data_IF_890281021615
#
_entry.id   IF_890281021615
#
_cell.length_a   1.000
_cell.length_b   1.000
_cell.length_c   1.000
_cell.angle_alpha   90.00
_cell.angle_beta   90.00
_cell.angle_gamma   90.00
#
_symmetry.space_group_name_H-M   'P 1'
#
loop_
_entity.id
_entity.type
_entity.pdbx_description
1 polymer ?
#
# COMPACT_ATOMS: atom_id res chain seq x y z
N UNK A 1 -14.37 -3.10 -8.12
CA UNK A 1 -13.77 -2.72 -6.52
C UNK A 1 -13.98 -4.91 -6.67
N UNK A 2 -12.58 -5.58 -6.65
CA UNK A 2 -12.96 -7.11 -6.18
C UNK A 2 -11.94 -7.53 -5.56
N UNK A 3 -12.20 -8.30 -4.03
CA UNK A 3 -11.02 -8.81 -2.94
C UNK A 3 -10.76 -10.02 -3.63
N UNK A 4 -9.48 -10.05 -3.52
CA UNK A 4 -8.36 -11.17 -3.94
C UNK A 4 -7.51 -11.77 -2.62
N UNK A 5 -7.67 -13.17 -2.96
CA UNK A 5 -6.78 -13.63 -2.47
C UNK A 5 -5.34 -14.16 -2.80
N UNK A 6 -4.26 -13.45 -2.64
CA UNK A 6 -2.86 -14.20 -3.52
C UNK A 6 -1.98 -14.81 -2.90
N UNK A 7 -2.17 -16.33 -2.73
CA UNK A 7 -1.36 -17.13 -2.66
C UNK A 7 0.17 -16.65 -2.34
N UNK A 8 1.34 -17.54 -1.53
CA UNK A 8 2.68 -17.21 -1.80
C UNK A 8 3.41 -18.46 -1.22
N UNK A 9 4.33 -18.40 -1.76
CA UNK A 9 4.98 -19.84 -1.56
C UNK A 9 5.58 -20.31 -0.20
N UNK A 10 5.22 -18.59 0.58
CA UNK A 10 5.33 -19.10 1.90
C UNK A 10 6.81 -18.43 2.18
N UNK A 11 6.57 -17.08 2.88
CA UNK A 11 7.18 -16.36 3.19
C UNK A 11 7.95 -16.73 4.76
N UNK A 12 9.04 -17.38 5.16
CA UNK A 12 9.36 -18.05 6.57
C UNK A 12 10.05 -17.46 7.56
N UNK A 13 9.74 -15.88 7.54
CA UNK A 13 10.21 -15.13 8.82
C UNK A 13 9.41 -14.10 9.03
N UNK A 14 7.66 -14.53 9.10
CA UNK A 14 7.03 -13.19 9.14
C UNK A 14 6.60 -13.13 10.46
N UNK A 15 7.08 -12.27 11.69
CA UNK A 15 6.71 -12.17 12.63
C UNK A 15 5.12 -11.84 13.06
N UNK A 16 4.66 -12.14 12.15
CA UNK A 16 2.71 -12.11 12.35
C UNK A 16 2.16 -13.26 12.00
N UNK A 17 2.59 -13.93 10.89
CA UNK A 17 1.89 -15.32 10.31
C UNK A 17 1.62 -15.98 11.57
N UNK A 18 1.28 -17.14 11.86
CA UNK A 18 1.46 -18.17 12.71
C UNK A 18 2.60 -19.35 12.00
N UNK A 19 3.05 -19.77 12.54
CA UNK A 19 4.19 -20.55 12.97
C UNK A 19 5.63 -19.68 11.95
N UNK A 20 5.27 -18.39 11.90
CA UNK A 20 6.13 -17.18 11.74
C UNK A 20 6.27 -17.77 10.08
N UNK A 21 4.85 -17.84 9.27
CA UNK A 21 4.98 -18.26 7.75
C UNK A 21 3.94 -17.71 7.41
N UNK A 22 4.44 -16.62 6.50
CA UNK A 22 2.89 -16.24 5.54
C UNK A 22 2.83 -16.76 4.18
N UNK A 23 2.03 -16.86 4.49
CA UNK A 23 1.02 -18.24 2.94
C UNK A 23 0.06 -17.53 2.23
N UNK A 24 -0.32 -16.20 2.66
CA UNK A 24 -0.91 -14.94 1.41
C UNK A 24 -0.76 -13.65 2.25
N UNK A 25 -1.52 -12.86 1.38
CA UNK A 25 -1.43 -11.67 1.49
C UNK A 25 -3.44 -11.17 0.64
N UNK A 26 -3.63 -10.51 1.11
CA UNK A 26 -4.98 -9.52 0.58
C UNK A 26 -4.50 -8.58 -0.39
N UNK A 27 -5.32 -8.52 -1.54
CA UNK A 27 -5.59 -7.52 -2.55
C UNK A 27 -6.54 -7.21 -3.16
N UNK A 28 -6.90 -5.74 -2.46
CA UNK A 28 -7.99 -5.52 -3.00
C UNK A 28 -7.48 -4.66 -4.06
N UNK A 29 -8.66 -5.09 -5.13
CA UNK A 29 -8.44 -4.77 -6.54
C UNK A 29 -9.58 -3.29 -6.72
N UNK A 30 -9.03 -2.32 -7.33
CA UNK A 30 -10.04 -1.20 -7.68
C UNK A 30 -9.69 -0.40 -8.94
N UNK A 31 -11.01 -0.72 -10.14
CA UNK A 31 -10.21 -0.68 -11.49
C UNK A 31 -11.35 0.13 -12.21
N UNK A 32 -11.50 0.34 -13.82
CA UNK A 32 -12.09 1.02 -14.88
C UNK A 32 -13.29 -0.07 -15.38
N UNK A 33 -14.57 0.30 -15.26
CA UNK A 33 -15.58 -0.72 -15.45
C UNK A 33 -16.27 0.47 -16.34
N UNK A 34 -16.95 -0.15 -17.16
CA UNK A 34 -18.89 0.02 -18.21
C UNK A 34 -19.96 0.00 -17.57
N UNK A 35 -19.66 -0.53 -16.22
CA UNK A 35 -20.81 -0.52 -15.56
C UNK A 35 -21.08 0.53 -14.48
N UNK A 36 -22.52 1.00 -14.74
CA UNK A 36 -23.08 1.49 -13.47
C UNK A 36 -22.42 1.79 -12.34
N UNK A 37 -22.50 2.71 -11.32
CA UNK A 37 -21.91 2.33 -10.41
C UNK A 37 -23.10 2.06 -9.36
N UNK A 38 -22.94 1.42 -8.45
CA UNK A 38 -23.85 0.97 -7.82
C UNK A 38 -24.55 1.33 -6.91
N UNK A 39 -25.15 1.37 -5.86
CA UNK A 39 -25.77 2.06 -4.63
C UNK A 39 -24.66 2.53 -3.67
N UNK A 40 -24.75 3.66 -2.98
CA UNK A 40 -23.56 3.73 -1.74
C UNK A 40 -23.47 2.45 -1.11
N UNK A 41 -22.34 2.15 -0.88
CA UNK A 41 -21.85 1.24 0.01
C UNK A 41 -20.71 1.94 1.21
N UNK A 42 -20.71 1.23 2.30
CA UNK A 42 -19.63 1.93 3.16
C UNK A 42 -18.46 2.17 2.86
N UNK A 43 -17.37 3.20 3.27
CA UNK A 43 -16.23 3.50 2.64
C UNK A 43 -15.12 2.26 3.96
N UNK A 44 -15.66 1.96 4.91
CA UNK A 44 -14.77 0.97 5.21
C UNK A 44 -15.79 0.06 5.48
N UNK A 45 -15.41 -1.29 5.79
CA UNK A 45 -15.08 -2.65 6.64
C UNK A 45 -15.96 -1.97 8.17
N UNK A 46 -17.38 -2.29 8.46
CA UNK A 46 -17.68 -1.79 9.82
C UNK A 46 -17.12 -2.08 11.42
N UNK A 47 -16.33 -3.58 11.10
CA UNK A 47 -15.52 -3.49 12.40
C UNK A 47 -14.44 -3.04 12.34
N UNK A 48 -13.72 -2.17 11.17
CA UNK A 48 -12.47 -1.61 10.79
C UNK A 48 -12.60 -0.07 11.09
N UNK A 49 -13.84 0.46 10.81
CA UNK A 49 -14.35 1.80 10.87
C UNK A 49 -14.87 2.09 12.72
N UNK A 50 -14.82 0.44 13.31
CA UNK A 50 -15.66 0.59 14.51
C UNK A 50 -13.86 1.21 15.19
N UNK A 51 -13.19 0.33 14.95
CA UNK A 51 -12.01 0.74 15.64
C UNK A 51 -11.36 1.89 15.55
N UNK A 52 -11.38 2.12 14.29
CA UNK A 52 -10.87 3.81 13.60
C UNK A 52 -11.42 5.01 14.79
N UNK A 53 -12.51 4.55 14.82
CA UNK A 53 -13.92 6.19 15.25
C UNK A 53 -13.43 5.63 16.81
N UNK A 54 -13.17 4.64 17.65
CA UNK A 54 -12.86 4.60 18.93
C UNK A 54 -11.54 4.95 19.49
N UNK A 55 -10.72 4.67 18.74
CA UNK A 55 -9.24 5.56 18.61
C UNK A 55 -8.88 6.73 18.26
N UNK A 56 -9.38 7.60 17.18
CA UNK A 56 -9.72 8.63 17.27
C UNK A 56 -10.46 9.84 17.07
N UNK A 57 -11.42 9.15 17.56
CA UNK A 57 -12.83 9.80 18.24
C UNK A 57 -13.34 10.50 17.33
N UNK A 58 -13.34 10.20 16.18
CA UNK A 58 -13.84 10.47 14.44
C UNK A 58 -15.44 10.07 14.30
N UNK A 59 -16.50 10.38 14.02
CA UNK A 59 -17.10 9.44 12.82
C UNK A 59 -16.81 8.67 11.79
N UNK A 60 -16.38 7.91 11.36
CA UNK A 60 -16.52 7.43 9.93
C UNK A 60 -17.26 6.31 8.84
N UNK A 61 -17.72 5.80 10.03
CA UNK A 61 -19.12 4.53 9.31
C UNK A 61 -20.06 5.18 8.44
N UNK A 62 -20.03 6.87 8.38
CA UNK A 62 -20.93 7.76 7.49
C UNK A 62 -20.50 7.75 6.09
N UNK A 63 -19.12 7.82 6.09
CA UNK A 63 -18.34 7.44 4.83
C UNK A 63 -18.97 6.65 4.07
N UNK A 64 -19.19 6.72 2.45
CA UNK A 64 -19.55 6.06 1.60
C UNK A 64 -18.59 6.03 0.31
N UNK A 65 -18.88 5.01 -1.08
CA UNK A 65 -18.55 5.40 -1.75
C UNK A 65 -19.32 4.65 -2.67
N UNK A 66 -19.33 5.58 -4.11
CA UNK A 66 -19.83 4.54 -5.44
C UNK A 66 -18.83 3.53 -6.23
N UNK A 67 -18.88 2.42 -5.61
CA UNK A 67 -18.38 1.70 -6.45
C UNK A 67 -19.57 0.33 -6.86
N UNK A 68 -18.81 -0.71 -7.49
CA UNK A 68 -19.49 -1.70 -8.36
C UNK A 68 -18.93 -3.09 -7.92
N UNK A 69 -18.96 -3.65 -6.95
CA UNK A 69 -18.39 -4.73 -6.54
C UNK A 69 -18.40 -5.78 -7.67
N UNK A 70 -17.26 -6.54 -7.63
CA UNK A 70 -17.46 -7.89 -8.79
C UNK A 70 -17.83 -7.29 -10.44
N UNK A 71 -18.00 -6.39 -11.06
CA UNK A 71 -17.98 -5.73 -12.09
C UNK A 71 -16.91 -6.18 -12.95
N UNK A 72 -17.09 -6.38 -14.45
CA UNK A 72 -16.49 -7.04 -15.16
C UNK A 72 -15.11 -5.60 -15.88
N UNK A 73 -14.13 -6.48 -15.91
CA UNK A 73 -12.96 -5.38 -16.20
C UNK A 73 -13.34 -4.48 -17.35
N UNK A 74 -12.91 -3.40 -17.73
CA UNK A 74 -12.66 -2.22 -18.98
C UNK A 74 -11.46 -3.08 -19.31
N UNK A 75 -11.50 -3.24 -20.97
CA UNK A 75 -10.45 -3.65 -21.81
C UNK A 75 -9.11 -2.58 -22.20
N UNK A 76 -9.29 -1.51 -21.51
CA UNK A 76 -8.59 -0.41 -21.16
C UNK A 76 -8.36 0.27 -19.98
N UNK A 77 -6.90 -0.34 -19.61
CA UNK A 77 -6.15 -0.17 -18.00
C UNK A 77 -4.96 0.86 -18.86
N UNK A 78 -4.95 1.95 -18.17
CA UNK A 78 -3.52 2.88 -18.70
C UNK A 78 -2.60 2.48 -17.86
N UNK A 79 -2.35 1.27 -16.58
CA UNK A 79 -1.70 0.80 -16.09
C UNK A 79 -1.55 0.25 -14.32
N UNK A 80 -1.50 -0.63 -13.55
CA UNK A 80 -1.17 -1.26 -12.64
C UNK A 80 -0.37 0.11 -11.50
N UNK A 81 -1.11 0.51 -9.95
CA UNK A 81 -0.58 0.77 -9.27
C UNK A 81 -0.60 -0.06 -8.05
N UNK A 82 0.26 -0.57 -7.82
CA UNK A 82 0.23 -1.45 -5.83
C UNK A 82 0.77 -0.42 -5.36
N UNK A 83 -0.18 -0.27 -4.28
CA UNK A 83 -0.98 0.25 -3.13
C UNK A 83 -0.66 -0.32 -1.81
N UNK A 84 0.51 0.31 -1.30
CA UNK A 84 1.24 -0.02 0.47
C UNK A 84 0.79 0.59 1.71
N UNK A 85 0.49 0.06 2.41
CA UNK A 85 -0.03 0.43 3.81
C UNK A 85 -1.59 1.14 4.47
N UNK A 86 -1.76 1.26 5.74
CA UNK A 86 -2.90 1.12 6.45
C UNK A 86 -3.97 2.38 5.27
N UNK A 87 -4.97 1.44 5.29
CA UNK A 87 -5.88 1.82 4.93
C UNK A 87 -6.17 2.80 3.23
N UNK A 88 -6.33 1.90 2.37
CA UNK A 88 -6.38 2.34 0.49
C UNK A 88 -7.71 3.55 0.54
N UNK A 89 -6.65 4.61 1.27
CA UNK A 89 -7.87 5.95 1.39
C UNK A 89 -7.88 6.79 -0.24
N UNK A 90 -7.00 6.38 -0.82
CA UNK A 90 -7.00 7.12 -2.27
C UNK A 90 -7.34 6.01 -3.44
N UNK A 91 -7.92 5.04 -3.90
CA UNK A 91 -8.14 4.35 -4.75
C UNK A 91 -8.69 4.37 -5.98
N UNK A 92 -10.10 5.04 -5.57
CA UNK A 92 -11.22 5.60 -6.44
C UNK A 92 -11.16 6.16 -7.04
N UNK A 93 -9.81 7.55 -6.82
CA UNK A 93 -9.66 8.83 -7.61
C UNK A 93 -8.65 7.98 -8.60
N UNK A 94 -7.19 7.46 -8.64
CA UNK A 94 -6.85 6.63 -9.59
C UNK A 94 -7.77 5.99 -10.51
N UNK A 95 -8.84 5.20 -9.43
CA UNK A 95 -9.33 4.01 -10.77
C UNK A 95 -10.79 4.61 -11.68
N UNK A 96 -10.75 6.28 -11.43
CA UNK A 96 -11.65 6.84 -12.03
C UNK A 96 -10.96 7.65 -13.16
N UNK A 97 -9.71 7.80 -13.03
CA UNK A 97 -8.28 8.56 -14.10
C UNK A 97 -7.94 6.81 -14.80
N UNK A 98 -8.50 5.52 -14.70
CA UNK A 98 -8.01 4.91 -15.89
C UNK A 98 -7.08 3.77 -15.51
N UNK A 99 -6.78 3.81 -14.14
CA UNK A 99 -5.71 3.13 -13.69
C UNK A 99 -6.44 1.93 -12.64
N UNK A 100 -5.79 0.77 -12.83
CA UNK A 100 -5.98 -0.38 -12.57
C UNK A 100 -4.99 -0.01 -11.03
N UNK A 101 -6.02 -0.87 -9.66
CA UNK A 101 -5.24 -0.16 -8.18
C UNK A 101 -5.20 -1.39 -7.53
N UNK A 102 -4.04 -1.99 -7.11
CA UNK A 102 -4.11 -3.23 -6.21
C UNK A 102 -3.40 -2.52 -5.05
N UNK A 103 -4.23 -2.64 -3.87
CA UNK A 103 -3.99 -2.55 -2.46
C UNK A 103 -4.13 -3.59 -1.84
N UNK A 104 -2.72 -4.01 -1.48
CA UNK A 104 -1.50 -5.23 -0.73
C UNK A 104 -2.15 -4.86 0.76
N UNK A 105 -2.93 -5.56 1.34
CA UNK A 105 -3.03 -5.83 2.96
C UNK A 105 -2.21 -7.04 3.43
N UNK A 106 -0.93 -7.49 4.18
CA UNK A 106 -1.21 -7.87 4.87
C UNK A 106 -1.24 -8.74 6.00
N UNK A 107 -2.02 -9.93 6.21
CA UNK A 107 -2.87 -10.47 6.61
C UNK A 107 -2.18 -10.41 8.24
N UNK A 108 -2.85 -9.97 9.39
CA UNK A 108 -2.42 -10.05 10.89
C UNK A 108 -2.24 -8.34 11.09
N UNK A 109 -1.44 -7.58 9.73
CA UNK A 109 -0.55 -6.57 10.43
C UNK A 109 -1.71 -5.06 10.57
N UNK A 110 -3.03 -5.21 9.64
CA UNK A 110 -4.04 -4.12 9.43
C UNK A 110 -4.92 -4.50 10.84
N UNK A 111 -5.60 -3.89 11.44
CA UNK A 111 -6.49 -4.43 12.98
C UNK A 111 -7.70 -5.15 12.56
N UNK A 112 -8.02 -4.96 11.52
CA UNK A 112 -9.00 -6.01 10.69
C UNK A 112 -9.18 -6.09 9.37
N UNK A 113 -9.23 -6.87 8.80
CA UNK A 113 -9.69 -7.34 7.39
C UNK A 113 -10.48 -8.05 7.34
N UNK A 114 -11.46 -8.48 6.16
CA UNK A 114 -12.53 -9.64 5.63
C UNK A 114 -11.80 -10.28 4.61
N UNK A 115 -11.82 -11.56 5.01
CA UNK A 115 -11.80 -12.59 3.35
C UNK A 115 -12.54 -12.03 2.77
N UNK A 116 -12.46 -12.74 0.86
CA UNK A 116 -13.79 -12.98 0.32
C UNK A 116 -14.86 -13.64 0.38
N UNK A 117 -14.18 -15.04 1.32
CA UNK A 117 -15.52 -15.34 2.14
C UNK A 117 -15.86 -15.12 3.10
N UNK A 118 -15.80 -14.02 3.44
CA UNK A 118 -16.40 -13.34 4.84
C UNK A 118 -16.37 -13.27 5.80
N UNK A 119 -14.80 -14.02 5.77
CA UNK A 119 -14.01 -14.37 7.58
C UNK A 119 -13.43 -13.45 7.77
N UNK A 120 -13.93 -12.89 9.06
CA UNK A 120 -12.99 -11.28 9.59
C UNK A 120 -11.71 -12.19 10.00
N UNK A 121 -10.38 -11.47 9.88
CA UNK A 121 -9.26 -11.52 10.79
C UNK A 121 -9.22 -10.11 11.45
N UNK A 122 -8.91 -10.41 12.66
CA UNK A 122 -7.99 -9.46 13.70
C UNK A 122 -6.53 -9.69 13.70
N UNK A 123 -5.80 -8.16 13.41
CA UNK A 123 -4.46 -8.43 13.28
C UNK A 123 -3.61 -7.44 14.79
N UNK A 124 -2.76 -6.38 14.36
CA UNK A 124 -1.71 -5.36 15.36
C UNK A 124 -2.99 -4.17 15.70
N UNK A 125 -3.38 -4.23 17.07
CA UNK A 125 -4.09 -2.80 17.42
C UNK A 125 -3.20 -1.70 17.23
N UNK A 126 -4.10 -0.47 16.95
CA UNK A 126 -3.64 0.56 16.43
C UNK A 126 -2.03 1.39 17.39
N UNK A 127 -2.83 1.35 18.70
CA UNK A 127 -1.47 1.94 18.98
C UNK A 127 -0.06 0.24 19.59
N UNK A 128 -0.20 -0.43 19.08
CA UNK A 128 1.10 -1.54 18.53
C UNK A 128 2.45 -0.70 18.83
N UNK A 129 2.96 -0.96 19.68
CA UNK A 129 4.29 -0.46 19.70
C UNK A 129 5.46 -0.94 18.88
N UNK A 130 5.81 -1.29 17.62
CA UNK A 130 7.10 -2.04 17.05
C UNK A 130 8.18 -2.00 17.84
N UNK A 131 8.59 -3.37 17.80
CA UNK A 131 9.83 -3.54 18.48
C UNK A 131 10.96 -3.24 17.05
N UNK A 132 11.93 -2.15 17.29
CA UNK A 132 13.42 -2.16 15.71
C UNK A 132 13.42 -3.38 14.97
N UNK A 133 13.65 -4.18 15.82
CA UNK A 133 14.31 -5.59 15.16
C UNK A 133 12.44 -6.48 14.71
N UNK A 134 11.67 -6.02 14.95
CA UNK A 134 10.62 -6.49 14.29
C UNK A 134 10.40 -5.62 12.76
N UNK A 135 10.61 -4.05 13.19
CA UNK A 135 10.27 -3.45 12.03
C UNK A 135 11.23 -3.74 10.60
N UNK A 136 12.61 -4.54 11.05
CA UNK A 136 13.11 -4.27 9.33
C UNK A 136 12.76 -6.00 9.25
N UNK A 137 12.72 -6.86 9.72
CA UNK A 137 12.44 -7.94 9.69
C UNK A 137 10.69 -8.01 8.51
N UNK A 138 9.42 -7.36 9.41
CA UNK A 138 8.66 -7.16 8.80
C UNK A 138 8.36 -6.62 7.59
N UNK A 139 9.33 -5.56 7.16
CA UNK A 139 9.88 -4.79 5.92
C UNK A 139 9.82 -5.66 5.13
N UNK A 140 10.77 -6.50 5.34
CA UNK A 140 11.37 -7.14 4.31
C UNK A 140 9.68 -8.28 3.99
N UNK A 141 8.92 -8.86 4.81
CA UNK A 141 8.12 -9.41 4.42
C UNK A 141 7.28 -8.52 2.90
N UNK A 142 6.87 -7.06 3.41
CA UNK A 142 6.31 -6.36 2.45
C UNK A 142 6.76 -6.20 1.84
N UNK A 143 8.24 -6.01 1.27
CA UNK A 143 9.24 -6.09 -0.05
C UNK A 143 8.93 -7.43 -0.67
N UNK A 144 8.59 -8.44 -0.20
CA UNK A 144 8.86 -9.47 -0.81
C UNK A 144 7.11 -9.72 -1.49
N UNK A 145 6.60 -9.71 -0.33
CA UNK A 145 4.26 -9.42 -0.69
C UNK A 145 4.38 -8.13 -2.71
N UNK A 146 4.80 -7.05 -2.52
CA UNK A 146 5.57 -6.27 -3.63
C UNK A 146 5.87 -6.45 -4.41
N UNK A 147 6.91 -7.51 -4.63
CA UNK A 147 7.32 -8.18 -6.16
C UNK A 147 6.51 -9.18 -6.44
N UNK A 148 5.90 -9.55 -5.52
CA UNK A 148 4.92 -10.75 -6.29
C UNK A 148 4.12 -10.55 -7.06
N UNK A 149 3.62 -11.56 -8.30
CA UNK A 149 2.80 -11.44 -9.17
C UNK A 149 1.83 -11.79 -8.78
N UNK A 150 0.76 -10.37 -9.14
CA UNK A 150 -1.05 -10.68 -8.81
C UNK A 150 -1.55 -10.77 -10.22
N UNK A 151 -2.45 -12.09 -10.36
CA UNK A 151 -2.76 -12.58 -11.10
C UNK A 151 -4.20 -11.52 -11.30
N UNK A 152 -4.30 -10.88 -12.53
CA UNK A 152 -5.14 -9.85 -12.58
C UNK A 152 -5.44 -9.94 -14.38
N UNK A 153 -6.06 -9.16 -14.95
CA UNK A 153 -6.66 -9.24 -16.21
C UNK A 153 -5.84 -8.14 -16.84
N UNK A 154 -5.60 -7.42 -16.38
CA UNK A 154 -4.65 -6.40 -17.15
C UNK A 154 -3.32 -6.36 -16.75
N UNK A 155 -2.73 -5.33 -17.71
CA UNK A 155 -1.21 -5.62 -17.46
C UNK A 155 -0.30 -5.44 -16.25
N UNK A 156 0.53 -6.79 -15.80
CA UNK A 156 1.67 -6.38 -15.12
C UNK A 156 2.73 -6.49 -15.33
N UNK A 157 3.00 -5.96 -15.98
CA UNK A 157 4.70 -6.16 -16.73
C UNK A 157 5.30 -4.73 -16.67
N UNK A 158 4.61 -3.24 -16.16
CA UNK A 158 4.71 -2.06 -16.23
C UNK A 158 4.22 -1.69 -15.14
N UNK A 159 4.33 -1.78 -14.13
CA UNK A 159 3.85 -0.90 -12.74
C UNK A 159 4.38 -0.48 -12.17
N UNK A 160 3.20 0.66 -11.34
CA UNK A 160 3.84 1.96 -11.01
C UNK A 160 3.83 1.34 -9.45
N UNK A 161 4.71 1.95 -8.44
CA UNK A 161 4.09 1.24 -6.69
C UNK A 161 4.32 2.54 -5.67
N UNK A 162 3.25 2.79 -5.21
CA UNK A 162 3.22 4.13 -4.11
C UNK A 162 3.06 3.45 -2.78
N UNK A 163 3.22 4.26 -1.91
CA UNK A 163 2.69 3.46 -0.29
C UNK A 163 2.95 4.91 0.95
N UNK A 164 2.02 4.84 1.81
CA UNK A 164 2.13 5.79 2.74
C UNK A 164 3.50 5.17 3.83
N UNK A 165 3.60 6.08 4.88
CA UNK A 165 4.22 5.37 5.75
C UNK A 165 4.93 4.23 5.46
N UNK A 166 5.43 3.40 6.42
CA UNK A 166 6.16 1.83 6.40
C UNK A 166 5.96 0.94 4.89
N UNK A 167 4.84 1.76 3.95
CA UNK A 167 4.61 1.18 2.58
C UNK A 167 5.05 1.73 1.44
N UNK A 168 5.44 3.00 2.34
CA UNK A 168 6.53 4.29 0.51
C UNK A 168 7.63 3.39 1.12
N UNK A 169 8.25 2.81 1.54
CA UNK A 169 9.97 2.41 1.87
C UNK A 169 9.50 1.36 0.84
N UNK A 170 8.43 -0.11 1.19
CA UNK A 170 8.92 -0.69 0.83
C UNK A 170 8.35 -0.59 -0.87
N UNK A 171 7.77 0.12 -1.42
CA UNK A 171 7.38 0.57 -2.60
C UNK A 171 8.88 0.65 -3.36
N UNK A 172 9.36 1.81 -2.89
CA UNK A 172 11.10 1.77 -3.52
C UNK A 172 12.20 0.87 -3.52
N UNK A 173 11.80 -0.03 -1.97
CA UNK A 173 12.55 -1.15 -2.16
C UNK A 173 12.49 -2.49 -3.09
N UNK A 174 10.98 -2.61 -3.91
CA UNK A 174 10.25 -3.20 -4.23
C UNK A 174 11.27 -2.89 -5.67
N UNK A 175 10.81 -1.85 -5.82
CA UNK A 175 11.43 -0.93 -7.69
C UNK A 175 12.62 -1.19 -7.42
N UNK A 176 13.82 -1.53 -6.47
CA UNK A 176 15.10 -1.83 -6.62
C UNK A 176 15.10 -3.59 -7.02
N UNK A 177 14.58 -4.58 -6.55
CA UNK A 177 14.29 -5.98 -6.66
C UNK A 177 13.63 -6.32 -7.78
N UNK A 178 12.63 -5.58 -8.68
CA UNK A 178 12.05 -6.38 -10.11
C UNK A 178 12.17 -5.38 -11.19
N UNK A 179 12.11 -5.46 -12.41
CA UNK A 179 12.13 -4.85 -13.16
C UNK A 179 10.43 -4.26 -13.40
N UNK A 180 9.41 -5.17 -13.40
CA UNK A 180 8.37 -4.79 -13.38
C UNK A 180 7.95 -3.68 -12.95
N UNK A 181 8.31 -3.41 -11.69
CA UNK A 181 8.39 -2.03 -10.81
C UNK A 181 8.54 -0.71 -11.98
N UNK A 182 7.65 -0.43 -12.93
CA UNK A 182 8.32 1.07 -13.49
C UNK A 182 8.44 2.15 -13.10
N UNK A 183 7.78 2.25 -11.96
CA UNK A 183 8.16 3.98 -11.45
C UNK A 183 7.93 3.63 -10.06
N UNK A 184 8.32 4.28 -8.63
CA UNK A 184 7.83 4.34 -6.99
C UNK A 184 7.52 5.42 -6.73
N UNK A 185 7.19 5.79 -5.46
CA UNK A 185 6.78 6.40 -5.10
C UNK A 185 6.38 6.80 -3.42
N UNK A 186 6.92 7.31 -2.34
CA UNK A 186 7.16 7.33 -0.88
C UNK A 186 6.19 8.69 -0.15
N UNK A 187 5.13 8.62 0.25
CA UNK A 187 4.00 9.28 0.82
C UNK A 187 5.09 9.47 2.61
N UNK A 188 5.68 10.42 2.90
CA UNK A 188 5.93 10.52 4.32
C UNK A 188 6.37 9.39 5.30
N UNK A 189 6.74 7.84 4.11
CA UNK A 189 7.26 7.34 5.00
C UNK A 189 9.24 6.82 5.71
N UNK A 190 8.84 6.46 6.77
CA UNK A 190 10.60 6.81 6.98
C UNK A 190 11.21 5.29 5.75
N UNK A 191 12.67 5.62 5.27
CA UNK A 191 13.19 4.56 4.75
C UNK A 191 13.46 3.44 5.45
N UNK A 192 13.49 2.14 5.08
CA UNK A 192 14.21 1.16 5.67
C UNK A 192 14.53 -0.16 4.36
N UNK A 193 15.21 -1.03 4.95
CA UNK A 193 15.85 -1.95 3.50
C UNK A 193 17.39 -1.69 3.05
N UNK A 194 17.91 -1.81 1.83
CA UNK A 194 18.73 -1.64 0.92
C UNK A 194 18.67 0.17 0.55
N UNK A 195 17.28 0.58 0.39
CA UNK A 195 17.16 2.09 0.00
C UNK A 195 18.22 3.08 1.36
N UNK A 196 17.59 2.89 2.39
CA UNK A 196 18.25 3.63 3.38
C UNK A 196 20.03 3.42 4.04
N UNK A 197 20.52 2.56 3.42
CA UNK A 197 21.52 2.47 3.95
C UNK A 197 22.74 2.61 3.17
N UNK A 198 23.02 2.86 1.74
CA UNK A 198 24.33 3.01 1.08
C UNK A 198 24.22 3.15 -0.29
N UNK A 199 23.05 3.52 -1.30
CA UNK A 199 22.80 3.52 -2.17
C UNK A 199 21.21 5.06 -2.43
N UNK A 200 21.99 6.35 -2.84
CA UNK A 200 21.53 7.11 -3.27
C UNK A 200 20.01 6.28 -4.37
N UNK A 201 18.73 7.48 -4.13
CA UNK A 201 17.45 6.75 -4.86
C UNK A 201 17.60 6.89 -6.06
N UNK A 202 18.77 7.78 -6.57
CA UNK A 202 19.51 7.84 -8.06
C UNK A 202 19.58 6.72 -8.61
N UNK A 203 20.14 5.45 -7.83
CA UNK A 203 20.60 4.03 -8.46
C UNK A 203 19.51 3.48 -8.98
N UNK A 204 18.36 3.54 -8.66
CA UNK A 204 16.72 3.31 -9.05
C UNK A 204 16.88 2.82 -10.64
N UNK A 205 17.61 3.74 -11.10
CA UNK A 205 17.66 4.00 -12.40
C UNK A 205 16.31 4.11 -13.19
N UNK A 206 15.02 4.62 -12.67
CA UNK A 206 13.74 4.41 -12.41
C UNK A 206 13.03 5.90 -11.84
N UNK A 207 12.07 6.46 -12.55
CA UNK A 207 11.33 7.31 -11.92
C UNK A 207 11.13 7.36 -10.61
N UNK A 208 11.93 8.15 -9.31
CA UNK A 208 10.75 7.93 -8.15
C UNK A 208 10.49 9.37 -7.65
N UNK A 209 9.80 9.22 -6.47
CA UNK A 209 9.00 10.47 -5.68
C UNK A 209 9.01 10.38 -4.36
N UNK A 210 9.49 11.30 -4.01
CA UNK A 210 9.57 11.35 -2.45
C UNK A 210 8.66 12.60 -1.80
N UNK A 211 7.26 12.22 -1.30
CA UNK A 211 6.38 13.43 -1.02
C UNK A 211 6.19 13.25 0.21
N UNK A 212 6.68 14.26 1.10
CA UNK A 212 6.79 14.61 2.79
C UNK A 212 5.62 15.12 3.05
N UNK A 213 5.60 15.23 4.73
CA UNK A 213 4.46 16.13 5.35
C UNK A 213 5.76 17.30 5.57
N UNK A 214 5.25 18.53 6.27
CA UNK A 214 5.80 19.28 6.81
C UNK A 214 6.74 19.19 7.97
N UNK A 215 5.97 18.35 8.80
CA UNK A 215 6.34 17.86 10.64
C UNK A 215 7.28 16.80 10.30
N UNK A 216 7.17 16.09 9.51
CA UNK A 216 8.68 15.33 9.42
C UNK A 216 9.36 16.00 8.45
N UNK A 217 10.20 16.65 9.20
CA UNK A 217 11.03 17.82 8.27
C UNK A 217 11.93 16.53 7.78
N UNK A 218 12.62 17.35 6.50
CA UNK A 218 13.42 16.78 5.64
C UNK A 218 14.84 16.12 6.33
N UNK A 219 14.83 16.67 7.62
CA UNK A 219 15.99 16.41 9.03
C UNK A 219 15.43 15.20 9.27
N UNK A 220 14.35 14.57 9.19
CA UNK A 220 14.51 13.04 9.52
C UNK A 220 15.83 12.50 9.26
N UNK A 221 16.58 11.70 9.74
CA UNK A 221 18.23 11.00 9.84
C UNK A 221 17.97 9.82 8.50
N UNK A 222 17.14 9.80 8.22
CA UNK A 222 16.79 8.59 6.59
C UNK A 222 16.85 9.33 5.28
N UNK A 223 15.70 10.52 5.29
CA UNK A 223 15.83 11.49 3.77
C UNK A 223 16.97 11.82 3.41
N UNK A 224 17.37 12.46 4.44
CA UNK A 224 19.22 13.19 4.52
C UNK A 224 20.29 12.84 3.51
N UNK A 225 20.43 11.16 3.57
CA UNK A 225 21.23 10.44 3.16
C UNK A 225 20.94 9.92 1.82
N UNK A 226 20.05 10.09 1.49
CA UNK A 226 19.16 9.68 -0.05
C UNK A 226 19.21 11.10 -0.93
N UNK A 227 19.26 12.74 -0.87
CA UNK A 227 18.87 13.35 -1.61
C UNK A 227 19.96 14.32 -2.42
N UNK A 228 21.10 13.80 -2.41
CA UNK A 228 22.72 14.05 -3.16
C UNK A 228 22.41 13.10 -3.88
N UNK A 229 21.37 13.52 -5.39
CA UNK A 229 21.13 13.09 -6.64
C UNK A 229 20.26 13.21 -7.23
N UNK A 230 19.48 14.12 -6.91
CA UNK A 230 17.65 13.81 -7.49
C UNK A 230 17.69 15.34 -8.19
N UNK A 231 16.42 14.67 -9.01
CA UNK A 231 15.18 15.72 -9.58
C UNK A 231 14.26 15.54 -8.70
N UNK A 232 14.21 15.65 -7.59
CA UNK A 232 13.04 15.41 -6.48
C UNK A 232 12.20 16.83 -7.18
N UNK A 233 11.17 16.82 -7.48
CA UNK A 233 10.42 17.30 -6.68
C UNK A 233 9.65 17.10 -5.52
N UNK A 234 9.86 18.07 -4.38
CA UNK A 234 9.34 18.11 -2.93
C UNK A 234 8.09 18.87 -3.18
N UNK A 235 7.06 18.45 -3.16
CA UNK A 235 5.99 19.06 -3.10
C UNK A 235 5.63 19.20 -1.31
N UNK A 236 5.79 20.39 -0.80
CA UNK A 236 5.06 20.82 0.54
C UNK A 236 3.79 21.10 0.69
N UNK A 237 3.36 20.35 0.90
CA UNK A 237 2.01 20.14 0.96
C UNK A 237 0.69 21.21 2.60
N UNK A 238 0.96 22.36 2.16
CA UNK A 238 0.19 22.97 3.12
C UNK A 238 -1.29 23.06 3.18
N UNK A 239 -1.54 22.23 4.06
CA UNK A 239 -3.34 22.12 4.43
C UNK A 239 -3.21 23.43 5.50
N UNK A 240 -4.05 24.22 5.32
CA UNK A 240 -4.62 24.94 5.81
C UNK A 240 -5.76 24.56 6.81
N UNK A 241 -6.22 24.26 7.82
CA UNK A 241 -6.84 24.00 8.63
C UNK A 241 -7.73 24.91 9.05
#
# INVERSE_FOLDING_TARGET
>A
MKLAVVALAGITTDPLSPNNISTEYLATLCYPTRECPGPPVPYLEPELARIFENHWSYNISQLTMAVRSGAAFHDVVVGLLLVFGPGGIQLTDLASHGYAVAVLDHVYEQPFLRYPNGTGVYGLPLNFTYPSTFLSVFHEVRVREAVQAINAPFNTHQVGAWGHSFGGSAALNAALRTPVIAAAANKNGPLFGQAPANLPLSDLRRPSMLLGQANHTPGGVTWQRSVSGLGVVYVDMYICV
#
